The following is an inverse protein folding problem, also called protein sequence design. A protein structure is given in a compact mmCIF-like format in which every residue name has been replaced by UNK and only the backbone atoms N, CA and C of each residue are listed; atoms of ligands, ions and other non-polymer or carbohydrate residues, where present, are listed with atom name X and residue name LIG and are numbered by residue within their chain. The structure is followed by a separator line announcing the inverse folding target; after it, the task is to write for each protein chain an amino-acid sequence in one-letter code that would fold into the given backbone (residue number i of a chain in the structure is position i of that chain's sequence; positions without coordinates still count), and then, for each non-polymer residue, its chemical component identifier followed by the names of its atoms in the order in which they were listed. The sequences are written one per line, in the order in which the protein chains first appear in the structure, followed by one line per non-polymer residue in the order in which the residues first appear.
data_IF_657657583882
#
_entry.id   IF_657657583882
#
_cell.length_a   1.000
_cell.length_b   1.000
_cell.length_c   1.000
_cell.angle_alpha   90.00
_cell.angle_beta   90.00
_cell.angle_gamma   90.00
#
_symmetry.space_group_name_H-M   'P 1'
#
loop_
_entity.id
_entity.type
_entity.pdbx_description
1 polymer ?
#
# COMPACT_ATOMS: atom_id res chain seq x y z
N UNK A 1 -20.68 25.68 -11.02
CA UNK A 1 -21.30 25.99 -9.37
C UNK A 1 -20.40 25.33 -8.30
N UNK A 2 -18.78 25.35 -8.47
CA UNK A 2 -18.09 25.54 -7.55
C UNK A 2 -17.75 25.78 -5.70
N UNK A 3 -19.16 26.71 -6.10
CA UNK A 3 -19.12 27.30 -4.29
C UNK A 3 -20.13 26.84 -3.19
N UNK A 4 -20.92 26.13 -4.13
CA UNK A 4 -21.79 25.40 -3.20
C UNK A 4 -21.85 24.27 -2.64
N UNK A 5 -20.40 23.44 -3.19
CA UNK A 5 -20.20 22.47 -2.43
C UNK A 5 -18.93 22.69 -1.87
N UNK A 6 -18.33 23.71 -1.27
CA UNK A 6 -17.28 24.88 -0.31
C UNK A 6 -17.93 24.78 0.42
N UNK A 7 -19.26 25.77 0.46
CA UNK A 7 -19.96 26.00 1.44
C UNK A 7 -20.84 25.03 2.01
N UNK A 8 -21.26 23.86 1.94
CA UNK A 8 -21.50 22.70 2.13
C UNK A 8 -20.25 22.20 3.07
N UNK A 9 -19.36 21.80 2.83
CA UNK A 9 -18.13 21.10 3.35
C UNK A 9 -17.65 22.02 5.08
N UNK A 10 -17.56 23.38 4.32
CA UNK A 10 -17.31 24.00 5.58
C UNK A 10 -18.27 24.12 6.90
N UNK A 11 -19.78 23.83 6.47
CA UNK A 11 -20.77 23.25 7.93
C UNK A 11 -20.76 21.75 7.80
N UNK A 12 -19.88 21.07 6.86
CA UNK A 12 -19.52 19.68 7.46
C UNK A 12 -19.06 19.44 8.59
N UNK A 13 -17.67 20.25 7.97
CA UNK A 13 -16.20 20.07 9.01
C UNK A 13 -16.67 20.76 10.16
N UNK A 14 -17.81 21.61 10.39
CA UNK A 14 -18.12 22.72 11.47
C UNK A 14 -19.30 21.68 12.05
N UNK A 15 -19.53 20.82 11.88
CA UNK A 15 -20.64 20.00 12.61
C UNK A 15 -19.71 18.83 13.14
N UNK A 16 -19.12 18.04 12.17
CA UNK A 16 -18.03 16.99 12.49
C UNK A 16 -17.85 16.91 13.54
N UNK A 17 -16.70 17.97 13.83
CA UNK A 17 -15.58 18.48 15.19
C UNK A 17 -15.37 19.39 15.65
N UNK A 18 -15.18 19.89 16.29
CA UNK A 18 -14.60 20.95 16.98
C UNK A 18 -13.50 20.75 17.22
N UNK A 19 -12.55 21.35 17.85
CA UNK A 19 -10.94 21.40 18.04
C UNK A 19 -10.05 19.75 18.59
N UNK A 20 -10.83 18.84 19.24
CA UNK A 20 -10.78 17.09 19.08
C UNK A 20 -10.12 16.90 17.65
N UNK A 21 -11.56 16.98 16.60
CA UNK A 21 -11.25 16.14 15.37
C UNK A 21 -9.99 17.03 14.76
N UNK A 22 -9.67 18.44 14.58
CA UNK A 22 -9.05 18.67 14.09
C UNK A 22 -7.36 18.58 14.77
N UNK A 23 -7.66 18.46 15.88
CA UNK A 23 -5.94 17.98 16.58
C UNK A 23 -6.07 16.51 16.31
N UNK A 24 -6.67 15.23 16.08
CA UNK A 24 -7.08 13.73 15.83
C UNK A 24 -6.45 14.14 14.21
N UNK A 25 -7.01 14.83 13.14
CA UNK A 25 -6.56 14.76 11.78
C UNK A 25 -4.77 14.93 12.11
N UNK A 26 -4.44 16.27 12.87
CA UNK A 26 -3.59 16.42 12.46
C UNK A 26 -2.32 15.76 13.35
N UNK A 27 -2.66 15.20 14.38
CA UNK A 27 -1.57 13.81 14.73
C UNK A 27 -1.65 12.71 13.93
N UNK A 28 -2.30 12.50 13.09
CA UNK A 28 -2.40 11.54 11.99
C UNK A 28 -1.64 11.90 10.65
N UNK A 29 -1.47 13.43 10.27
CA UNK A 29 -0.89 13.60 9.09
C UNK A 29 0.62 13.42 9.68
N UNK A 30 1.13 13.89 10.86
CA UNK A 30 2.17 13.96 11.53
C UNK A 30 2.81 12.67 11.30
N UNK A 31 2.07 11.41 12.16
CA UNK A 31 2.13 9.76 11.69
C UNK A 31 2.68 9.84 10.50
N UNK A 32 2.05 9.95 9.64
CA UNK A 32 2.13 9.49 8.28
C UNK A 32 2.98 9.93 7.30
N UNK A 33 3.07 11.45 7.59
CA UNK A 33 4.18 12.70 7.47
C UNK A 33 5.54 11.95 7.68
N UNK A 34 6.23 11.86 8.78
CA UNK A 34 6.83 10.97 9.57
C UNK A 34 7.38 9.37 9.51
N UNK A 35 6.08 8.56 8.77
CA UNK A 35 6.47 7.23 8.20
C UNK A 35 7.00 7.09 7.01
N UNK A 36 6.68 8.04 6.20
CA UNK A 36 7.14 8.74 4.70
C UNK A 36 8.47 8.98 4.20
N UNK A 37 8.62 10.25 5.46
CA UNK A 37 10.20 10.81 5.52
C UNK A 37 11.02 9.43 5.95
N UNK A 38 10.87 8.99 6.99
CA UNK A 38 11.72 7.70 7.34
C UNK A 38 11.91 6.47 6.08
N UNK A 39 10.30 6.15 5.61
CA UNK A 39 10.88 5.18 4.58
C UNK A 39 11.84 6.31 3.38
N UNK A 40 11.78 7.15 3.38
CA UNK A 40 12.44 7.68 2.18
C UNK A 40 14.13 8.14 2.40
N UNK A 41 13.77 8.23 3.52
CA UNK A 41 15.51 8.44 4.18
C UNK A 41 15.90 7.29 3.93
N UNK A 42 15.49 6.18 4.32
CA UNK A 42 16.16 4.69 4.63
C UNK A 42 16.32 4.36 3.18
N UNK A 43 15.35 4.85 2.20
CA UNK A 43 15.92 3.87 0.60
C UNK A 43 17.35 4.95 0.48
N UNK A 44 17.10 6.62 0.35
CA UNK A 44 18.25 6.91 0.46
C UNK A 44 19.55 6.54 0.71
N UNK A 45 19.44 6.54 2.06
CA UNK A 45 20.76 6.07 2.96
C UNK A 45 21.05 4.51 2.34
N UNK A 46 20.34 4.02 1.57
CA UNK A 46 20.78 2.85 0.76
C UNK A 46 21.18 3.04 -0.66
N UNK A 47 20.34 3.63 -1.25
CA UNK A 47 20.74 3.52 -2.71
C UNK A 47 21.45 4.82 -3.23
N UNK A 48 21.63 5.88 -2.36
CA UNK A 48 21.82 7.55 -2.56
C UNK A 48 19.97 8.09 -3.05
N UNK A 49 20.39 9.21 -3.15
CA UNK A 49 19.12 10.62 -3.53
C UNK A 49 18.34 9.89 -4.77
N UNK A 50 19.28 10.00 -6.40
CA UNK A 50 19.37 10.18 -7.39
C UNK A 50 18.35 8.57 -7.81
N UNK A 51 18.82 7.50 -7.28
CA UNK A 51 18.41 6.03 -7.37
C UNK A 51 17.20 6.30 -6.69
N UNK A 52 16.52 6.16 -5.14
CA UNK A 52 16.02 6.96 -4.37
C UNK A 52 14.91 7.28 -4.96
N UNK A 53 15.12 8.66 -5.82
CA UNK A 53 14.04 9.22 -6.99
C UNK A 53 13.58 8.57 -7.87
N UNK A 54 14.05 7.70 -8.53
CA UNK A 54 13.82 6.76 -9.30
C UNK A 54 12.79 5.53 -8.71
N UNK A 55 13.56 4.68 -7.69
CA UNK A 55 12.62 3.61 -6.88
C UNK A 55 11.52 4.05 -6.41
N UNK A 56 10.76 5.31 -5.60
CA UNK A 56 10.37 5.45 -4.75
C UNK A 56 8.99 5.19 -5.58
N UNK A 57 9.07 6.57 -6.44
CA UNK A 57 7.63 7.14 -7.53
C UNK A 57 7.06 5.39 -8.10
N UNK A 58 8.04 4.18 -8.71
CA UNK A 58 7.90 3.00 -9.24
C UNK A 58 6.95 2.10 -8.47
N UNK A 59 8.11 2.06 -6.66
CA UNK A 59 7.11 1.61 -5.63
C UNK A 59 5.70 1.90 -5.34
N UNK A 60 5.76 3.16 -5.66
CA UNK A 60 4.35 3.72 -5.46
C UNK A 60 3.58 3.84 -6.38
N UNK A 61 3.77 3.38 -7.58
CA UNK A 61 3.07 2.97 -8.85
C UNK A 61 2.37 1.67 -8.17
N UNK A 62 3.18 0.48 -7.81
CA UNK A 62 2.80 -0.69 -7.61
C UNK A 62 1.88 -0.62 -6.16
N UNK A 63 2.63 0.04 -5.28
CA UNK A 63 0.86 0.02 -4.50
C UNK A 63 -0.80 0.41 -4.76
N UNK A 64 -0.37 1.05 -5.93
CA UNK A 64 -1.61 2.08 -6.13
C UNK A 64 -2.27 0.48 -6.67
N UNK A 65 -1.79 -0.07 -7.54
CA UNK A 65 -2.08 -1.52 -8.17
C UNK A 65 -2.26 -3.04 -7.62
N UNK A 66 -2.04 -2.98 -6.08
CA UNK A 66 -2.06 -3.91 -5.26
C UNK A 66 -2.56 -3.88 -4.06
N UNK A 67 -3.56 -4.54 -3.27
CA UNK A 67 -3.48 -4.73 -1.72
C UNK A 67 -2.71 -4.53 -0.58
N UNK A 68 -1.33 -4.79 -1.40
CA UNK A 68 -0.13 -4.57 -0.24
C UNK A 68 0.11 -3.00 -0.57
N UNK A 69 0.44 -2.35 0.58
CA UNK A 69 0.40 -0.82 1.59
C UNK A 69 2.23 -0.21 0.90
N UNK A 70 1.89 0.93 0.74
CA UNK A 70 3.29 1.55 0.51
C UNK A 70 4.51 0.78 1.91
N UNK A 71 3.86 0.60 2.64
CA UNK A 71 4.54 0.27 3.85
C UNK A 71 5.50 -1.19 3.65
N UNK A 72 4.65 -2.04 3.32
CA UNK A 72 5.19 -3.62 2.42
C UNK A 72 6.07 -3.55 1.48
N UNK A 73 5.75 -2.44 0.69
CA UNK A 73 6.60 -2.41 -0.61
C UNK A 73 7.86 -1.85 -0.15
N UNK A 74 8.04 -0.83 0.85
CA UNK A 74 9.18 -0.28 0.90
C UNK A 74 9.97 -1.40 2.25
N UNK A 75 9.41 -1.93 2.77
CA UNK A 75 9.88 -2.84 3.57
C UNK A 75 10.43 -4.27 2.99
N UNK A 76 10.11 -4.29 2.14
CA UNK A 76 10.34 -5.59 0.96
C UNK A 76 12.06 -4.64 -0.31
N UNK A 77 11.42 -3.52 -0.59
CA UNK A 77 12.81 -2.66 -1.04
C UNK A 77 13.87 -2.78 -0.42
N UNK A 78 13.46 -2.32 0.93
CA UNK A 78 14.40 -2.51 1.81
C UNK A 78 15.40 -3.54 2.24
N UNK A 79 14.59 -4.93 2.45
CA UNK A 79 15.05 -6.25 2.49
C UNK A 79 15.84 -6.81 1.09
N UNK A 80 15.59 -6.69 -0.03
CA UNK A 80 16.51 -6.92 -1.33
C UNK A 80 17.72 -6.11 -1.39
N UNK A 81 17.60 -4.70 -0.99
CA UNK A 81 18.74 -4.06 -0.99
C UNK A 81 19.43 -4.36 -0.02
N UNK A 82 19.18 -4.55 1.13
CA UNK A 82 20.23 -5.20 2.60
C UNK A 82 20.32 -6.74 2.20
N UNK A 83 19.98 -7.39 1.19
CA UNK A 83 20.80 -8.60 0.58
C UNK A 83 21.53 -8.31 -0.48
N UNK A 84 22.19 -6.75 -0.76
CA UNK A 84 22.18 -6.88 -2.27
C UNK A 84 21.87 -7.27 -3.45
N UNK A 85 20.64 -6.90 -3.87
CA UNK A 85 19.80 -7.09 -5.11
C UNK A 85 20.18 -5.56 -5.57
N UNK A 86 20.73 -5.49 -6.90
CA UNK A 86 20.90 -4.82 -7.51
C UNK A 86 19.55 -3.93 -7.51
N UNK A 87 19.33 -2.15 -7.09
CA UNK A 87 18.49 -1.42 -7.11
C UNK A 87 17.65 -1.47 -8.33
N UNK A 88 18.33 -1.57 -9.33
CA UNK A 88 17.52 -1.28 -10.73
C UNK A 88 16.73 -2.43 -11.16
N UNK A 89 16.97 -4.17 -10.37
CA UNK A 89 16.11 -5.48 -10.47
C UNK A 89 14.99 -5.21 -9.61
N UNK A 90 15.14 -4.69 -8.77
CA UNK A 90 14.39 -4.62 -7.40
C UNK A 90 12.40 -4.55 -7.79
N UNK A 91 12.35 -3.29 -8.69
CA UNK A 91 11.30 -3.27 -8.74
C UNK A 91 10.03 -4.29 -9.93
N UNK A 92 11.00 -4.95 -10.54
CA UNK A 92 10.64 -6.41 -11.35
C UNK A 92 10.42 -7.45 -10.33
N UNK A 93 11.27 -7.73 -9.37
CA UNK A 93 11.05 -8.82 -8.50
C UNK A 93 9.80 -8.29 -7.36
N UNK A 94 10.15 -6.98 -6.56
CA UNK A 94 8.64 -6.56 -6.16
C UNK A 94 7.22 -6.91 -6.81
N UNK A 95 7.04 -6.82 -8.23
CA UNK A 95 5.76 -6.57 -8.71
C UNK A 95 6.00 -8.39 -8.77
N UNK A 96 7.08 -9.29 -9.28
CA UNK A 96 6.92 -10.67 -9.19
C UNK A 96 6.50 -11.33 -8.09
N UNK A 97 6.96 -10.85 -6.91
CA UNK A 97 6.25 -11.29 -5.62
C UNK A 97 5.12 -11.01 -5.44
N UNK A 98 4.44 -9.87 -5.56
CA UNK A 98 3.23 -9.25 -5.39
C UNK A 98 2.21 -9.87 -5.86
N UNK A 99 2.66 -10.39 -6.92
CA UNK A 99 1.23 -11.14 -8.29
C UNK A 99 1.34 -12.34 -7.69
N UNK A 100 2.57 -13.01 -7.15
CA UNK A 100 2.74 -14.76 -6.50
C UNK A 100 1.88 -14.56 -5.31
N UNK A 101 2.26 -13.59 -4.23
CA UNK A 101 1.28 -13.44 -3.06
C UNK A 101 -0.13 -12.84 -3.25
N UNK A 102 -0.46 -12.79 -3.90
CA UNK A 102 -1.72 -12.51 -4.71
C UNK A 102 -2.19 -11.25 -3.68
N UNK A 103 -1.26 -10.43 -3.48
CA UNK A 103 -1.57 -8.98 -2.25
C UNK A 103 -1.54 -9.33 -1.38
N UNK A 104 -1.56 -10.70 -0.40
CA UNK A 104 -1.09 -11.32 0.55
C UNK A 104 -0.40 -10.67 1.56
N UNK A 105 0.11 -9.54 2.28
CA UNK A 105 1.13 -9.05 2.99
C UNK A 105 1.92 -10.27 3.32
N UNK A 106 1.43 -11.25 4.25
CA UNK A 106 2.35 -12.07 5.22
C UNK A 106 2.99 -13.10 4.69
N UNK A 107 2.35 -13.37 3.11
CA UNK A 107 3.12 -14.49 2.05
C UNK A 107 3.79 -13.45 1.04
N UNK A 108 3.43 -12.56 1.02
CA UNK A 108 4.55 -11.46 0.09
C UNK A 108 5.91 -10.90 1.19
N UNK A 109 5.80 -10.99 2.42
CA UNK A 109 7.06 -10.64 3.29
C UNK A 109 7.99 -12.00 3.56
N UNK A 110 7.02 -13.43 3.36
CA UNK A 110 7.52 -14.42 3.28
C UNK A 110 8.48 -15.21 2.24
N UNK A 111 7.63 -14.36 1.11
CA UNK A 111 8.38 -15.07 -0.32
C UNK A 111 9.45 -14.05 -0.40
N UNK A 112 9.43 -12.75 0.09
CA UNK A 112 10.92 -11.55 -0.16
C UNK A 112 11.80 -11.88 0.70
N UNK A 113 11.97 -12.23 1.82
CA UNK A 113 12.52 -12.72 2.45
C UNK A 113 13.43 -14.15 2.17
N UNK A 114 12.88 -15.13 1.54
CA UNK A 114 13.11 -16.65 0.53
C UNK A 114 14.12 -16.00 -0.08
N UNK A 115 13.32 -15.43 -1.32
CA UNK A 115 13.77 -14.68 -2.32
C UNK A 115 15.27 -14.11 -2.07
N UNK A 116 15.01 -13.17 -1.08
CA UNK A 116 16.34 -12.14 -0.55
C UNK A 116 17.45 -13.30 -0.48
N UNK A 117 17.42 -14.15 0.43
CA UNK A 117 17.97 -14.76 1.25
C UNK A 117 18.61 -15.98 0.08
N UNK A 118 18.11 -16.39 -0.43
CA UNK A 118 18.31 -17.42 -1.74
C UNK A 118 19.74 -16.83 -3.09
N UNK A 119 19.07 -14.94 -3.14
CA UNK A 119 19.67 -14.58 -4.01
C UNK A 119 20.87 -14.35 -3.59
N UNK A 120 20.98 -13.66 -2.26
CA UNK A 120 22.83 -13.64 -1.64
C UNK A 120 23.35 -14.71 -1.77
N UNK A 121 22.71 -15.69 -1.50
CA UNK A 121 23.42 -16.86 -1.57
C UNK A 121 24.22 -17.50 -2.78
N UNK A 122 23.24 -16.79 -3.89
CA UNK A 122 23.67 -17.61 -5.16
C UNK A 122 23.15 -18.67 -5.54
N UNK A 123 22.16 -19.67 -5.12
CA UNK A 123 21.96 -20.80 -5.33
C UNK A 123 20.52 -20.60 -4.33
N UNK A 124 19.86 -21.95 -4.74
CA UNK A 124 18.64 -22.34 -3.99
C UNK A 124 18.95 -23.00 -2.91
N UNK A 125 18.73 -23.07 -1.50
CA UNK A 125 18.86 -24.03 -0.66
C UNK A 125 17.46 -24.72 -0.03
N UNK A 126 17.40 -25.71 0.72
CA UNK A 126 16.48 -26.36 0.96
C UNK A 126 15.53 -25.49 1.89
N UNK A 127 15.69 -24.89 3.19
CA UNK A 127 15.02 -24.18 3.47
C UNK A 127 14.30 -22.61 2.70
N UNK A 128 15.17 -22.19 1.77
CA UNK A 128 14.38 -20.87 0.44
C UNK A 128 12.95 -21.65 0.04
N UNK A 129 13.45 -23.42 -0.86
CA UNK A 129 12.31 -23.38 -1.30
C UNK A 129 11.18 -24.10 -0.32
N UNK A 130 11.22 -24.82 1.03
CA UNK A 130 10.35 -24.69 1.81
C UNK A 130 9.55 -23.71 2.06
N UNK A 131 10.38 -22.11 2.61
CA UNK A 131 9.62 -21.72 2.80
C UNK A 131 9.10 -20.87 1.66
N UNK A 132 9.19 -20.47 0.64
CA UNK A 132 8.64 -20.07 -0.71
C UNK A 132 7.51 -21.53 -0.95
N UNK A 133 7.67 -22.73 -1.38
CA UNK A 133 6.30 -23.54 -1.42
C UNK A 133 5.40 -23.21 0.17
N UNK A 134 5.75 -22.96 1.07
CA UNK A 134 4.47 -22.57 2.28
C UNK A 134 3.71 -21.31 2.04
N UNK A 135 4.47 -20.81 1.24
CA UNK A 135 3.88 -19.10 1.21
C UNK A 135 3.18 -19.70 -0.47
N UNK A 136 3.16 -20.80 -0.70
CA UNK A 136 2.52 -20.99 -1.94
C UNK A 136 2.75 -20.86 -3.94
N UNK A 137 4.63 -21.18 -3.42
CA UNK A 137 4.81 -20.52 -5.08
C UNK A 137 6.36 -21.72 -4.98
N UNK A 138 6.49 -22.89 -5.76
CA UNK A 138 7.21 -23.48 -6.12
C UNK A 138 8.15 -23.55 -7.29
N UNK A 139 9.14 -22.87 -7.14
CA UNK A 139 10.24 -22.57 -8.35
C UNK A 139 10.67 -23.45 -9.22
N UNK A 140 10.58 -24.68 -8.65
CA UNK A 140 11.15 -25.56 -8.93
C UNK A 140 10.26 -26.44 -10.28
N UNK A 141 9.14 -25.89 -9.57
CA UNK A 141 7.48 -26.64 -10.53
C UNK A 141 7.90 -25.16 -12.09
N UNK A 142 8.01 -24.38 -12.06
CA UNK A 142 8.15 -23.74 -13.13
C UNK A 142 9.71 -23.88 -13.98
N UNK A 143 10.50 -23.77 -13.10
CA UNK A 143 12.02 -24.33 -13.92
C UNK A 143 11.76 -25.78 -14.54
N UNK A 144 10.75 -27.12 -14.04
CA UNK A 144 10.58 -27.85 -14.48
C UNK A 144 10.03 -28.20 -15.88
N UNK A 145 8.47 -27.15 -15.87
CA UNK A 145 7.93 -26.74 -17.18
C UNK A 145 8.59 -25.96 -18.04
N UNK A 146 9.42 -25.29 -17.80
CA UNK A 146 10.81 -24.75 -18.76
C UNK A 146 11.91 -25.40 -19.17
N UNK A 147 12.46 -26.21 -18.81
CA UNK A 147 13.63 -27.32 -19.27
C UNK A 147 13.09 -28.51 -19.34
N UNK A 148 12.17 -29.20 -19.07
CA UNK A 148 11.48 -30.30 -19.07
C UNK A 148 11.96 -31.35 -18.18
N UNK A 149 13.13 -30.97 -17.16
CA UNK A 149 13.31 -31.48 -15.88
C UNK A 149 12.53 -32.38 -14.64
N UNK A 150 12.65 -33.13 -14.74
CA UNK A 150 12.44 -34.31 -13.77
C UNK A 150 11.82 -33.33 -11.84
N UNK A 151 11.08 -32.58 -11.23
CA UNK A 151 11.40 -31.95 -9.87
C UNK A 151 12.29 -33.27 -9.28
N UNK A 152 12.40 -34.50 -9.65
CA UNK A 152 13.31 -35.32 -8.44
C UNK A 152 14.93 -34.76 -8.92
N UNK A 153 15.16 -34.88 -10.07
CA UNK A 153 16.37 -34.30 -10.70
C UNK A 153 16.51 -32.75 -10.46
N UNK A 154 15.74 -32.14 -10.00
CA UNK A 154 16.02 -30.48 -9.68
C UNK A 154 16.46 -30.49 -8.25
N UNK A 155 15.77 -31.38 -7.56
CA UNK A 155 15.72 -31.68 -6.32
C UNK A 155 17.35 -31.79 -5.80
N UNK A 156 17.69 -32.92 -6.76
CA UNK A 156 19.49 -33.84 -7.03
C UNK A 156 19.83 -32.43 -7.16
N UNK A 157 19.50 -32.04 -8.38
CA UNK A 157 20.66 -30.77 -8.68
C UNK A 157 20.98 -29.41 -7.51
N UNK A 158 19.60 -29.19 -7.08
CA UNK A 158 19.64 -28.15 -5.92
C UNK A 158 20.49 -28.63 -4.59
N UNK A 159 20.41 -30.15 -4.26
CA UNK A 159 21.55 -30.53 -3.53
C UNK A 159 22.61 -30.41 -3.75
N UNK A 160 23.20 -29.65 -4.97
CA UNK A 160 24.63 -30.13 -5.25
C UNK A 160 24.62 -28.22 -5.73
N UNK A 161 23.93 -27.79 -5.62
CA UNK A 161 24.14 -26.50 -5.40
C UNK A 161 24.14 -25.69 -7.07
N UNK A 162 23.79 -26.50 -8.01
CA UNK A 162 23.68 -26.65 -9.08
C UNK A 162 22.21 -25.87 -9.28
N UNK A 163 21.08 -25.42 -9.07
CA UNK A 163 19.94 -24.87 -9.17
C UNK A 163 20.39 -23.28 -8.38
N UNK A 164 20.83 -22.72 -9.42
CA UNK A 164 21.66 -21.09 -9.24
C UNK A 164 20.43 -19.75 -8.79
N UNK A 165 20.69 -19.04 -7.87
CA UNK A 165 19.82 -17.72 -8.34
C UNK A 165 18.82 -17.37 -9.22
N UNK A 166 19.80 -17.21 -10.37
CA UNK A 166 19.22 -16.80 -11.54
C UNK A 166 18.22 -17.53 -12.15
N UNK A 167 18.22 -18.61 -11.61
CA UNK A 167 16.99 -19.90 -12.75
C UNK A 167 15.99 -19.56 -11.70
N UNK A 168 16.19 -18.98 -10.53
CA UNK A 168 15.13 -18.56 -9.85
C UNK A 168 14.54 -17.76 -9.94
N UNK A 169 15.37 -16.71 -9.47
CA UNK A 169 14.86 -15.33 -9.99
C UNK A 169 14.21 -15.27 -11.40
N UNK A 170 14.60 -16.22 -12.32
CA UNK A 170 13.98 -15.85 -13.74
C UNK A 170 12.73 -16.57 -13.27
N UNK A 171 12.27 -18.00 -13.23
CA UNK A 171 10.83 -18.62 -12.69
C UNK A 171 10.18 -17.63 -11.85
N UNK A 172 10.49 -16.73 -11.22
CA UNK A 172 9.26 -16.04 -10.13
C UNK A 172 8.92 -14.95 -11.98
N UNK A 173 10.19 -14.56 -12.32
CA UNK A 173 9.49 -13.41 -13.58
C UNK A 173 8.45 -14.55 -14.71
N UNK A 174 9.07 -15.31 -15.01
CA UNK A 174 8.05 -16.32 -15.62
C UNK A 174 6.65 -16.62 -15.34
N UNK A 175 6.51 -17.12 -13.82
CA UNK A 175 5.52 -17.62 -13.59
C UNK A 175 4.44 -16.12 -13.32
N UNK A 176 5.17 -15.08 -13.71
CA UNK A 176 4.02 -13.42 -13.54
C UNK A 176 3.64 -12.72 -14.74
N UNK A 177 4.54 -12.98 -16.05
CA UNK A 177 4.84 -13.18 -17.27
C UNK A 177 3.69 -13.17 -18.07
N UNK A 178 3.24 -13.20 -19.08
CA UNK A 178 1.54 -12.74 -20.30
C UNK A 178 1.88 -14.77 -19.95
N UNK A 179 0.83 -15.18 -19.70
CA UNK A 179 0.59 -16.75 -19.71
C UNK A 179 1.73 -17.51 -18.74
N UNK A 180 1.86 -16.88 -18.09
CA UNK A 180 1.96 -17.78 -16.70
C UNK A 180 1.15 -17.66 -15.15
N UNK A 181 1.09 -18.55 -14.66
CA UNK A 181 0.27 -19.00 -13.49
C UNK A 181 -0.46 -17.73 -13.17
N UNK A 182 0.65 -16.74 -12.66
CA UNK A 182 0.07 -15.60 -11.51
C UNK A 182 0.22 -14.16 -12.06
N UNK A 183 0.11 -14.06 -13.79
CA UNK A 183 -0.24 -13.24 -13.91
C UNK A 183 -0.89 -12.29 -14.03
N UNK A 184 -0.81 -10.88 -13.25
CA UNK A 184 -1.35 -9.88 -12.92
C UNK A 184 -2.21 -10.08 -11.47
N UNK A 185 -1.73 -11.18 -10.56
CA UNK A 185 -2.88 -11.63 -9.80
C UNK A 185 -3.41 -10.66 -8.68
N UNK A 186 -2.18 -9.85 -8.58
CA UNK A 186 -1.68 -8.94 -7.48
C UNK A 186 -3.26 -7.76 -7.99
N UNK A 187 -3.02 -7.55 -9.18
CA UNK A 187 -4.11 -6.51 -9.54
C UNK A 187 -5.33 -6.77 -9.60
N UNK A 188 -5.89 -8.15 -9.48
CA UNK A 188 -6.46 -8.86 -10.01
C UNK A 188 -7.64 -8.92 -8.20
N UNK A 189 -6.34 -9.13 -7.79
CA UNK A 189 -7.00 -9.11 -6.18
C UNK A 189 -7.48 -7.93 -6.07
N UNK A 190 -6.56 -6.09 -5.73
CA UNK A 190 -6.94 -5.07 -5.80
C UNK A 190 -8.52 -4.76 -5.93
N UNK A 191 -8.67 -5.23 -7.12
CA UNK A 191 -10.14 -5.31 -7.44
C UNK A 191 -11.50 -5.95 -6.81
N UNK A 192 -11.12 -6.70 -6.12
CA UNK A 192 -12.05 -7.51 -4.60
C UNK A 192 -12.52 -6.46 -3.58
N UNK A 193 -13.43 -6.76 -2.83
CA UNK A 193 -13.72 -5.79 -1.71
C UNK A 193 -12.53 -5.60 -0.99
N UNK A 194 -12.24 -6.89 -0.62
CA UNK A 194 -10.95 -6.97 0.46
C UNK A 194 -9.81 -5.83 -0.53
N UNK A 195 -9.18 -6.01 -1.18
CA UNK A 195 -7.87 -5.11 -1.95
C UNK A 195 -8.76 -3.74 -2.41
N UNK A 196 -10.11 -3.55 -2.10
CA UNK A 196 -10.26 -1.88 -2.46
C UNK A 196 -10.67 -1.41 -0.97
N UNK A 197 -10.45 -2.10 0.05
CA UNK A 197 -10.48 -1.86 1.75
C UNK A 197 -9.04 -1.42 1.67
N UNK A 198 -7.88 -2.27 1.42
CA UNK A 198 -6.35 -2.05 1.59
C UNK A 198 -5.75 -0.92 0.88
N UNK A 199 -6.39 -0.96 -0.90
CA UNK A 199 -5.99 0.39 -1.51
C UNK A 199 -6.47 1.54 -0.75
N UNK A 200 -7.76 1.51 0.05
CA UNK A 200 -8.22 2.61 0.25
C UNK A 200 -7.64 3.50 1.43
N UNK A 201 -6.84 2.65 2.42
CA UNK A 201 -6.24 3.13 3.53
C UNK A 201 -4.92 3.52 3.02
N UNK A 202 -3.93 2.98 2.29
CA UNK A 202 -2.98 3.48 1.80
C UNK A 202 -3.73 5.05 0.91
N UNK A 203 -4.44 5.07 0.47
CA UNK A 203 -4.92 6.32 -0.50
C UNK A 203 -5.04 7.60 0.77
N UNK A 204 -5.57 7.11 1.78
CA UNK A 204 -5.44 7.84 2.55
C UNK A 204 -3.98 8.61 3.31
N UNK A 205 -3.34 7.64 3.56
CA UNK A 205 -2.32 7.72 4.14
C UNK A 205 -1.35 8.65 3.24
N UNK A 206 -1.88 8.83 1.73
CA UNK A 206 -1.20 9.38 0.74
C UNK A 206 -1.57 10.45 1.01
N UNK A 207 -3.07 10.71 1.19
CA UNK A 207 -3.38 12.29 1.48
C UNK A 207 -2.39 12.62 2.65
N UNK A 208 -2.55 12.16 3.14
CA UNK A 208 -2.07 12.57 5.13
C UNK A 208 -0.83 13.10 4.65
N UNK A 209 0.38 12.14 4.03
CA UNK A 209 1.92 12.54 3.78
C UNK A 209 1.59 14.07 3.05
N UNK A 210 0.71 14.25 1.66
CA UNK A 210 1.11 15.44 1.13
C UNK A 210 0.72 16.42 1.90
N UNK A 211 -0.45 16.49 2.86
CA UNK A 211 -0.87 17.59 3.53
C UNK A 211 0.09 17.77 4.65
N UNK A 212 0.96 17.06 5.29
CA UNK A 212 2.11 16.66 5.82
C UNK A 212 3.37 18.02 5.00
N UNK A 213 3.78 17.20 4.06
CA UNK A 213 4.88 17.97 3.11
C UNK A 213 4.23 19.90 2.83
N UNK A 214 2.90 19.80 2.71
CA UNK A 214 2.68 21.56 2.61
C UNK A 214 2.78 22.27 4.27
N UNK A 215 2.74 21.24 5.06
CA UNK A 215 2.89 22.15 6.62
C UNK A 215 4.15 21.73 6.80
N UNK A 216 4.93 20.86 6.74
CA UNK A 216 6.54 20.52 7.22
C UNK A 216 7.00 21.78 7.58
N UNK A 217 7.28 22.89 7.38
CA UNK A 217 7.93 23.87 8.00
C UNK A 217 7.26 24.12 8.91
N UNK A 218 5.72 24.54 9.65
CA UNK A 218 5.61 24.34 10.56
C UNK A 218 5.39 23.78 11.46
N UNK A 219 5.40 22.50 11.25
CA UNK A 219 5.43 20.93 12.18
C UNK A 219 7.07 21.39 12.50
N UNK A 220 7.76 21.53 11.53
CA UNK A 220 9.65 21.59 11.86
C UNK A 220 9.73 22.66 13.34
N UNK A 221 8.61 24.28 13.62
CA UNK A 221 9.40 25.12 14.07
C UNK A 221 8.35 25.00 14.90
N UNK A 222 7.18 23.72 15.84
CA UNK A 222 7.05 23.41 16.88
C UNK A 222 6.04 24.54 17.17
N UNK A 223 5.26 24.96 16.23
CA UNK A 223 4.17 26.02 16.18
C UNK A 223 3.18 25.26 16.00
N UNK A 224 2.40 25.07 17.13
CA UNK A 224 0.83 25.12 16.71
C UNK A 224 0.10 24.84 15.87
N UNK A 225 0.24 22.97 15.74
CA UNK A 225 -0.31 22.12 14.66
C UNK A 225 -2.20 22.42 14.98
N UNK A 226 -2.55 22.99 15.92
CA UNK A 226 -3.75 23.50 15.90
C UNK A 226 -4.39 24.59 14.84
N UNK A 227 -3.14 25.66 14.85
CA UNK A 227 -3.23 26.53 13.93
C UNK A 227 -3.12 26.58 12.60
N UNK A 228 -2.22 25.76 12.40
CA UNK A 228 -2.16 25.16 10.85
C UNK A 228 -2.78 24.55 10.45
N UNK A 229 -3.58 23.50 10.66
CA UNK A 229 -4.66 22.66 10.34
C UNK A 229 -5.99 24.02 10.02
N UNK A 230 -6.06 24.63 11.33
CA UNK A 230 -7.31 25.95 10.80
C UNK A 230 -6.97 26.26 9.99
N UNK A 231 -5.74 26.99 9.76
CA UNK A 231 -5.47 27.86 8.42
C UNK A 231 -5.72 27.30 7.14
N UNK A 232 -4.97 25.74 7.07
CA UNK A 232 -5.17 25.08 5.97
C UNK A 232 -6.83 24.16 5.92
N UNK A 233 -7.39 24.42 6.39
CA UNK A 233 -8.70 23.84 7.22
C UNK A 233 -9.58 23.59 5.07
N UNK A 234 -9.61 24.32 4.32
CA UNK A 234 -10.03 24.44 3.16
C UNK A 234 -8.84 23.53 1.95
N UNK A 235 -7.54 23.16 2.45
CA UNK A 235 -7.07 22.17 1.53
C UNK A 235 -7.80 20.56 2.13
N UNK A 236 -7.45 20.75 3.36
CA UNK A 236 -8.13 19.25 3.85
C UNK A 236 -9.68 19.05 3.20
N UNK A 237 -10.20 20.26 3.58
CA UNK A 237 -11.62 20.35 2.85
C UNK A 237 -11.75 20.11 1.08
N UNK A 238 -10.93 20.70 0.35
CA UNK A 238 -10.72 20.26 -0.64
C UNK A 238 -10.01 18.67 -0.75
N UNK A 239 -9.65 18.35 -0.51
CA UNK A 239 -8.62 16.67 -0.75
C UNK A 239 -10.31 15.54 -0.24
N UNK A 240 -11.20 16.08 0.96
CA UNK A 240 -12.12 15.04 1.14
C UNK A 240 -13.03 15.55 0.26
N UNK A 241 -13.34 16.30 -0.17
CA UNK A 241 -14.21 16.62 -1.25
C UNK A 241 -13.87 16.12 -2.93
N UNK A 242 -12.63 15.89 -3.26
CA UNK A 242 -11.29 15.46 -4.18
C UNK A 242 -11.89 13.44 -4.28
N UNK A 243 -12.32 13.05 -2.86
CA UNK A 243 -12.33 11.83 -2.51
C UNK A 243 -13.84 11.46 -2.43
N UNK A 244 -14.60 12.64 -2.34
CA UNK A 244 -16.15 12.13 -2.32
C UNK A 244 -16.46 12.39 -3.86
N UNK A 245 -16.00 13.01 -5.02
CA UNK A 245 -15.86 13.10 -6.31
C UNK A 245 -15.65 11.51 -6.95
N UNK A 246 -14.23 11.25 -6.27
CA UNK A 246 -13.88 10.01 -6.64
C UNK A 246 -14.65 8.70 -6.73
N UNK A 247 -14.74 8.78 -5.28
CA UNK A 247 -15.48 7.58 -4.33
C UNK A 247 -16.79 7.41 -3.72
N UNK A 248 -17.15 8.62 -4.38
CA UNK A 248 -18.69 8.68 -3.42
C UNK A 248 -19.10 8.96 -1.99
N UNK A 249 -20.10 9.95 -1.87
CA UNK A 249 -20.16 10.10 -0.33
C UNK A 249 -20.54 9.03 0.45
N UNK A 250 -20.40 7.94 0.09
CA UNK A 250 -21.26 6.48 0.97
C UNK A 250 -19.53 5.69 1.11
N UNK A 251 -18.64 5.87 0.27
CA UNK A 251 -17.31 5.03 0.48
C UNK A 251 -16.75 6.14 1.01
N UNK A 252 -16.51 7.17 1.11
CA UNK A 252 -15.81 8.45 1.79
C UNK A 252 -15.83 7.92 3.21
N UNK A 253 -17.59 8.64 3.22
CA UNK A 253 -17.98 7.93 4.75
C UNK A 253 -17.61 6.83 5.69
N UNK A 254 -17.68 5.60 4.92
CA UNK A 254 -17.12 4.01 4.97
C UNK A 254 -15.57 4.36 5.34
N UNK A 255 -14.48 4.88 4.29
CA UNK A 255 -12.86 5.17 4.36
C UNK A 255 -12.97 5.93 5.64
N UNK A 256 -13.55 6.94 6.30
CA UNK A 256 -13.31 7.73 7.80
C UNK A 256 -14.08 6.75 8.70
N UNK A 257 -14.63 6.11 8.66
CA UNK A 257 -15.12 5.04 9.74
C UNK A 257 -14.12 4.19 10.09
N UNK A 258 -13.98 3.17 8.89
CA UNK A 258 -12.91 2.66 9.04
C UNK A 258 -11.69 3.08 9.47
N UNK A 259 -10.85 4.19 8.98
CA UNK A 259 -9.68 4.76 9.51
C UNK A 259 -9.69 4.59 11.06
N UNK A 260 -10.87 5.52 11.36
CA UNK A 260 -11.41 5.61 12.90
C UNK A 260 -11.48 4.27 13.59
N UNK A 261 -12.04 3.22 13.15
CA UNK A 261 -12.11 2.25 13.64
C UNK A 261 -10.71 1.50 14.27
N UNK A 262 -9.74 1.52 12.87
CA UNK A 262 -8.63 0.70 13.29
C UNK A 262 -7.74 1.51 13.78
N UNK A 263 -7.85 2.76 14.70
CA UNK A 263 -6.91 3.46 15.63
C UNK A 263 -7.84 3.68 16.42
N UNK A 264 -7.48 2.80 18.01
CA UNK A 264 -8.08 3.05 19.36
C UNK A 264 -8.49 4.57 20.08
N UNK A 265 -7.53 5.56 19.62
CA UNK A 265 -7.53 7.07 20.01
C UNK A 265 -8.66 7.55 19.51
N UNK A 266 -9.15 7.54 18.10
CA UNK A 266 -9.98 8.55 16.77
C UNK A 266 -11.61 8.14 17.49
N UNK A 267 -11.49 6.69 18.64
CA UNK A 267 -12.80 6.42 18.57
C UNK A 267 -14.02 6.73 19.49
N UNK A 268 -13.80 7.23 20.30
CA UNK A 268 -14.97 7.98 21.28
C UNK A 268 -15.59 9.01 20.70
N UNK A 269 -15.34 9.93 19.94
CA UNK A 269 -15.64 11.21 20.00
C UNK A 269 -16.17 11.21 18.27
N UNK A 270 -15.10 10.59 17.29
CA UNK A 270 -15.75 10.40 15.98
C UNK A 270 -16.29 9.60 15.50
N UNK A 271 -16.70 8.34 16.28
CA UNK A 271 -17.37 6.80 16.12
C UNK A 271 -18.83 7.53 15.86
N UNK A 272 -19.87 8.58 16.51
CA UNK A 272 -20.66 8.86 16.99
C UNK A 272 -21.09 9.70 16.04
N UNK A 273 -20.05 10.35 15.41
CA UNK A 273 -20.30 11.96 14.47
C UNK A 273 -20.03 10.82 12.91
N UNK A 274 -19.00 9.88 12.99
CA UNK A 274 -18.85 9.15 11.58
C UNK A 274 -19.77 8.29 11.03
N UNK A 275 -20.64 7.42 12.42
CA UNK A 275 -21.80 6.62 11.99
C UNK A 275 -22.64 7.44 11.73
N UNK A 276 -23.38 8.85 12.23
CA UNK A 276 -24.51 10.09 12.27
C UNK A 276 -24.02 10.13 10.10
N UNK A 277 -22.85 10.44 9.81
CA UNK A 277 -22.48 10.66 8.51
C UNK A 277 -23.10 9.84 7.87
N UNK A 278 -22.41 8.83 8.07
CA UNK A 278 -23.08 7.15 7.45
C UNK A 278 -24.13 6.95 7.55
N UNK A 279 -24.74 7.45 7.76
CA UNK A 279 -26.48 7.02 8.25
C UNK A 279 -27.29 8.27 7.32
N UNK A 280 -26.52 9.41 7.45
CA UNK A 280 -27.19 10.33 6.28
C UNK A 280 -27.33 10.38 4.81
N UNK A 281 -25.54 9.54 4.85
CA UNK A 281 -25.17 8.86 3.15
C UNK A 281 -26.46 8.40 2.64
N UNK A 282 -26.25 7.33 3.84
CA UNK A 282 -27.37 6.06 3.56
C UNK A 282 -28.49 6.70 2.93
N UNK A 283 -29.39 7.79 3.55
CA UNK A 283 -30.70 7.95 3.91
C UNK A 283 -30.48 8.81 2.65
N UNK A 284 -29.72 9.62 2.36
CA UNK A 284 -29.58 10.35 0.93
C UNK A 284 -29.69 9.51 -0.44
N UNK A 285 -28.91 8.05 -0.21
CA UNK A 285 -28.73 7.40 -0.77
C UNK A 285 -30.06 6.58 -1.72
N UNK A 286 -30.61 6.09 -0.37
CA UNK A 286 -32.05 5.74 -0.51
C UNK A 286 -32.74 6.59 -1.42
N UNK A 287 -33.26 7.58 -0.77
CA UNK A 287 -33.66 8.52 -1.19
C UNK A 287 -33.49 8.87 -2.95
N UNK A 288 -32.63 9.10 -3.16
CA UNK A 288 -31.47 9.08 -4.74
C UNK A 288 -32.37 7.48 -5.26
N UNK A 289 -31.99 6.33 -4.55
CA UNK A 289 -32.58 5.28 -5.60
C UNK A 289 -33.94 5.10 -5.59
N UNK A 290 -35.02 5.79 -4.68
CA UNK A 290 -36.39 5.92 -4.47
C UNK A 290 -37.19 6.83 -5.67
N UNK A 291 -36.20 7.64 -6.29
CA UNK A 291 -36.51 8.76 -6.97
C UNK A 291 -35.85 8.46 -8.91
N UNK A 292 -35.14 7.07 -8.71
CA UNK A 292 -34.94 7.20 -9.84
C UNK A 292 -35.46 5.54 -10.59
N UNK A 293 -36.31 5.77 -11.31
CA UNK A 293 -37.39 4.43 -12.16
C UNK A 293 -36.75 3.33 -12.75
N UNK A 294 -35.15 3.13 -12.79
CA UNK A 294 -34.10 2.23 -13.35
C UNK A 294 -33.28 1.88 -12.60
#
# INVERSE_FOLDING_TARGET
SNNGIAISWKKALAVIGGAGVLKALGSEMIRVRGEFQSMQTAIETMVGKDMAGQLIPQIKELAKISPLTMSDMVGAEKMMLGFNIQAEDTIKYLKAISDISMGESSKFNSLTLAFSQMSAAGKLMGQDLNQMINAGFNPLQIISEKTGKSIATLKDEMSKGAVSAEMVQQAFIDATSAGGKFYNMSENASKTINGQLSMMQDALDSVFNELGIKSESVIMDGIQMTTSLIQNYETVGKVLAGLVVTYGTYRTAVMLVTAAESKHTLVEIGLTNARLLARKAQLALNAAMLTNPY
#
